data_IF_991009676220
#
_entry.id   IF_991009676220
#
_cell.length_a   1.000
_cell.length_b   1.000
_cell.length_c   1.000
_cell.angle_alpha   90.00
_cell.angle_beta   90.00
_cell.angle_gamma   90.00
#
_symmetry.space_group_name_H-M   'P 1'
#
loop_
_entity.id
_entity.type
_entity.pdbx_description
1 polymer ?
#
# COMPACT_ATOMS: atom_id res chain seq x y z
N UNK A 1 28.77 11.61 12.85
CA UNK A 1 29.53 13.16 12.94
C UNK A 1 30.03 13.13 14.41
N UNK A 2 31.15 13.95 14.32
CA UNK A 2 30.96 14.92 16.45
C UNK A 2 31.57 15.86 15.54
N UNK A 3 31.27 16.89 16.58
CA UNK A 3 31.26 18.88 16.46
C UNK A 3 31.75 18.81 17.88
N UNK A 4 33.12 19.55 17.87
CA UNK A 4 33.61 20.15 19.27
C UNK A 4 32.72 21.91 18.95
N UNK A 5 32.70 22.32 19.64
CA UNK A 5 32.56 23.75 19.61
C UNK A 5 32.57 24.51 20.65
N UNK A 6 33.77 25.32 20.83
CA UNK A 6 34.10 26.30 22.18
C UNK A 6 33.54 27.77 21.37
N UNK A 7 32.77 28.47 22.41
CA UNK A 7 32.59 29.59 22.18
C UNK A 7 32.99 30.84 23.63
N UNK A 8 33.31 31.74 23.39
CA UNK A 8 34.06 33.08 24.77
C UNK A 8 33.57 33.53 24.22
N UNK A 9 32.66 34.27 25.19
CA UNK A 9 32.20 36.06 25.04
C UNK A 9 32.59 36.64 26.08
N UNK A 10 33.40 38.04 25.90
CA UNK A 10 34.29 38.78 26.38
C UNK A 10 33.26 40.25 26.62
N UNK A 11 33.17 40.62 27.49
CA UNK A 11 32.20 41.35 28.52
C UNK A 11 32.02 41.76 29.98
N UNK A 12 31.26 42.57 30.15
CA UNK A 12 30.78 42.72 31.78
C UNK A 12 30.53 41.37 32.17
N UNK A 13 29.89 40.31 31.71
CA UNK A 13 29.98 38.74 32.05
C UNK A 13 30.55 37.88 31.32
N UNK A 14 31.94 37.82 31.27
CA UNK A 14 32.37 37.47 30.87
C UNK A 14 31.91 35.51 31.13
N UNK A 15 32.69 34.73 29.79
CA UNK A 15 31.71 33.11 30.08
C UNK A 15 32.23 32.70 29.00
N UNK A 16 32.61 31.16 28.87
CA UNK A 16 33.55 30.17 28.28
C UNK A 16 32.55 29.16 28.20
N UNK A 17 32.11 28.53 27.10
CA UNK A 17 31.36 27.69 27.08
C UNK A 17 31.93 26.77 25.81
N UNK A 18 32.17 25.27 26.40
CA UNK A 18 32.60 24.24 25.74
C UNK A 18 31.37 23.03 25.79
N UNK A 19 31.60 22.84 24.21
CA UNK A 19 29.89 21.81 23.90
C UNK A 19 30.48 21.18 22.91
N UNK A 20 30.09 19.55 23.09
CA UNK A 20 30.53 18.08 22.37
C UNK A 20 29.18 18.00 21.74
N UNK A 21 28.94 17.65 20.49
CA UNK A 21 27.79 17.03 20.23
C UNK A 21 28.21 15.97 19.03
N UNK A 22 27.57 15.17 19.18
CA UNK A 22 27.70 13.54 18.83
C UNK A 22 26.37 13.39 18.39
N UNK A 23 26.55 13.07 16.82
CA UNK A 23 24.63 12.42 15.64
C UNK A 23 25.65 11.59 15.14
N UNK A 24 24.75 10.32 15.15
CA UNK A 24 24.59 9.36 14.59
C UNK A 24 23.24 9.68 13.80
N UNK A 25 22.94 8.27 12.88
CA UNK A 25 21.48 8.48 12.22
C UNK A 25 20.55 8.19 13.06
N UNK A 26 20.04 7.37 14.24
CA UNK A 26 18.82 7.49 14.72
C UNK A 26 19.10 8.18 16.42
N UNK A 27 20.26 8.42 16.67
CA UNK A 27 20.50 8.81 18.09
C UNK A 27 21.33 10.37 17.87
N UNK A 28 21.07 11.44 18.86
CA UNK A 28 21.62 12.75 18.69
C UNK A 28 22.16 13.29 20.30
N UNK A 29 23.54 13.08 20.78
CA UNK A 29 23.54 13.34 22.23
C UNK A 29 24.58 14.32 21.88
N UNK A 30 24.52 15.64 22.94
CA UNK A 30 25.54 16.92 22.94
C UNK A 30 25.51 17.17 24.73
N UNK A 31 26.83 17.74 25.34
CA UNK A 31 26.93 18.13 26.11
C UNK A 31 27.20 19.85 25.96
N UNK A 32 27.06 20.61 26.55
CA UNK A 32 27.82 22.12 26.90
C UNK A 32 28.17 22.40 28.47
N UNK A 33 29.41 22.85 28.51
CA UNK A 33 29.86 23.39 30.25
C UNK A 33 30.06 24.71 30.00
N UNK A 34 29.31 25.72 30.79
CA UNK A 34 29.02 26.81 30.87
C UNK A 34 29.77 27.43 32.33
N UNK A 35 31.53 28.17 32.08
CA UNK A 35 31.97 28.88 33.36
C UNK A 35 31.68 29.81 32.89
N UNK A 36 31.38 31.22 33.86
CA UNK A 36 31.12 32.91 33.39
C UNK A 36 32.09 33.30 34.85
N UNK A 37 31.97 34.53 35.13
CA UNK A 37 32.79 35.02 36.26
C UNK A 37 31.21 34.94 37.35
N UNK A 38 30.39 34.79 37.22
CA UNK A 38 29.13 35.02 38.00
C UNK A 38 27.99 33.75 37.83
N UNK A 39 28.41 32.27 37.28
CA UNK A 39 27.75 31.77 37.01
C UNK A 39 28.82 30.41 36.23
N UNK A 40 28.26 29.24 36.76
CA UNK A 40 28.41 27.99 36.24
C UNK A 40 27.59 27.19 36.09
N UNK A 41 27.16 26.18 34.75
CA UNK A 41 26.00 25.63 34.45
C UNK A 41 26.62 24.48 33.31
N UNK A 42 26.18 22.91 33.76
CA UNK A 42 26.62 22.21 32.41
C UNK A 42 25.13 21.35 32.28
N UNK A 43 25.42 21.22 31.01
CA UNK A 43 23.65 21.14 30.22
C UNK A 43 23.84 19.79 29.17
N UNK A 44 23.12 18.79 29.31
CA UNK A 44 23.06 17.77 28.73
C UNK A 44 22.24 17.62 27.95
N UNK A 45 22.25 16.75 26.59
CA UNK A 45 20.31 16.70 25.63
C UNK A 45 20.79 15.55 24.89
N UNK A 46 19.67 14.62 24.81
CA UNK A 46 19.94 13.00 24.20
C UNK A 46 18.57 13.13 23.62
N UNK A 47 18.89 13.24 22.27
CA UNK A 47 17.78 12.67 21.34
C UNK A 47 17.51 11.62 20.39
N UNK A 48 16.97 10.59 20.92
CA UNK A 48 16.55 9.60 20.37
C UNK A 48 15.21 9.33 19.24
N UNK A 49 15.70 8.73 17.75
CA UNK A 49 14.47 9.02 16.84
C UNK A 49 14.14 7.75 16.57
N UNK A 50 13.43 7.03 16.93
CA UNK A 50 12.29 5.90 16.86
C UNK A 50 11.99 5.53 15.51
N UNK A 51 11.78 6.53 14.69
CA UNK A 51 10.98 6.38 13.48
C UNK A 51 11.52 7.60 12.77
N UNK A 52 11.52 7.17 11.19
CA UNK A 52 11.25 8.69 10.18
C UNK A 52 10.84 9.90 10.83
N UNK A 53 9.52 9.64 11.49
CA UNK A 53 8.64 10.63 11.90
C UNK A 53 8.72 10.58 13.45
N UNK A 54 9.23 10.14 14.19
CA UNK A 54 9.04 10.13 16.02
C UNK A 54 10.06 10.04 16.45
N UNK A 55 10.46 11.19 17.33
CA UNK A 55 11.45 11.34 18.00
C UNK A 55 11.49 11.86 19.31
N UNK A 56 11.90 11.10 20.54
CA UNK A 56 12.56 11.41 22.00
C UNK A 56 13.82 12.30 22.26
N UNK A 57 13.45 13.19 23.09
CA UNK A 57 14.50 14.40 23.72
C UNK A 57 14.21 14.02 25.44
N UNK A 58 15.45 14.05 25.64
CA UNK A 58 15.78 14.12 27.19
C UNK A 58 16.26 14.97 27.55
N UNK A 59 16.75 15.61 27.63
CA UNK A 59 17.87 16.89 28.16
C UNK A 59 18.38 17.37 29.92
N UNK A 60 19.09 17.85 30.75
CA UNK A 60 19.18 18.10 31.79
C UNK A 60 19.78 19.40 31.82
N UNK A 61 19.82 20.37 32.90
CA UNK A 61 20.56 21.25 32.70
C UNK A 61 20.51 21.60 34.23
N UNK A 62 22.48 21.86 34.98
CA UNK A 62 22.49 21.78 36.28
C UNK A 62 23.46 23.31 36.21
N UNK A 63 22.96 23.76 37.40
CA UNK A 63 24.02 24.98 37.17
C UNK A 63 23.88 26.15 38.56
N UNK A 64 24.60 27.32 38.92
CA UNK A 64 24.42 27.47 40.32
C UNK A 64 23.01 28.40 40.17
N UNK A 65 22.72 28.74 39.19
CA UNK A 65 21.10 29.23 39.70
C UNK A 65 19.89 28.35 39.27
N UNK A 66 19.34 27.66 38.24
CA UNK A 66 19.12 26.59 37.53
C UNK A 66 19.07 25.13 37.74
N UNK A 67 18.52 24.13 38.35
CA UNK A 67 17.88 22.90 37.97
C UNK A 67 17.31 22.04 37.41
N UNK A 68 17.43 22.28 35.94
CA UNK A 68 16.32 21.65 35.28
C UNK A 68 16.27 20.59 34.27
N UNK A 69 15.23 19.42 34.34
CA UNK A 69 15.13 18.31 33.61
C UNK A 69 13.82 18.33 33.15
N UNK A 70 14.17 17.65 31.64
CA UNK A 70 13.19 18.27 29.87
C UNK A 70 12.90 16.49 29.39
N UNK A 71 12.03 16.33 29.81
CA UNK A 71 11.84 14.98 29.28
C UNK A 71 10.68 15.28 27.77
N UNK A 72 10.36 14.66 26.76
CA UNK A 72 9.95 14.69 25.85
C UNK A 72 10.09 14.07 24.31
N UNK A 73 8.63 14.01 23.59
CA UNK A 73 8.79 13.70 22.03
C UNK A 73 8.02 14.67 20.91
N UNK A 74 8.42 14.34 20.07
CA UNK A 74 7.94 15.29 19.10
C UNK A 74 7.33 13.85 17.84
N UNK A 75 6.93 14.36 17.46
CA UNK A 75 6.00 14.16 15.68
C UNK A 75 6.28 15.24 14.79
N UNK A 76 7.13 14.22 13.29
CA UNK A 76 7.13 15.29 12.60
C UNK A 76 5.63 14.79 11.45
N UNK A 77 4.79 15.88 11.19
CA UNK A 77 3.42 15.69 10.90
C UNK A 77 3.60 16.05 9.02
N UNK A 78 4.40 16.87 8.65
CA UNK A 78 4.69 17.19 7.07
C UNK A 78 6.15 17.67 6.97
N UNK A 79 6.49 17.63 6.18
CA UNK A 79 7.87 17.83 5.75
C UNK A 79 8.40 19.15 6.17
N UNK A 80 7.09 20.13 6.48
CA UNK A 80 7.78 21.45 6.90
C UNK A 80 7.14 21.47 8.19
N UNK A 81 6.45 20.57 9.14
CA UNK A 81 5.98 20.66 9.80
C UNK A 81 5.93 19.60 11.07
N UNK A 82 6.94 20.38 12.68
CA UNK A 82 6.89 19.27 13.34
C UNK A 82 6.45 19.62 14.25
N UNK A 83 5.82 18.99 15.28
CA UNK A 83 5.07 19.02 16.85
C UNK A 83 5.98 18.14 18.23
N UNK A 84 6.43 19.44 18.70
CA UNK A 84 6.97 18.64 20.21
C UNK A 84 6.18 18.62 21.15
N UNK A 85 6.15 18.01 22.18
CA UNK A 85 5.21 17.91 23.69
C UNK A 85 6.79 17.87 24.52
N UNK A 86 7.19 18.95 25.40
CA UNK A 86 8.01 18.78 26.29
C UNK A 86 7.70 18.94 27.76
N UNK A 87 7.78 18.08 28.30
CA UNK A 87 7.85 18.89 29.84
C UNK A 87 8.88 18.73 30.77
N UNK A 88 9.02 20.08 31.23
CA UNK A 88 10.09 20.72 31.83
C UNK A 88 9.89 20.60 33.34
N UNK A 89 10.92 20.09 34.37
CA UNK A 89 11.02 20.06 35.22
C UNK A 89 11.70 20.49 36.24
N UNK A 90 11.72 21.25 37.03
CA UNK A 90 13.11 22.30 37.61
C UNK A 90 12.36 22.84 39.17
N UNK A 91 13.91 23.97 39.58
CA UNK A 91 13.50 24.52 40.92
C UNK A 91 12.14 25.45 40.98
N UNK A 92 11.75 26.24 39.84
CA UNK A 92 10.77 27.04 39.17
C UNK A 92 9.71 26.22 38.99
N UNK A 93 9.30 25.17 38.94
CA UNK A 93 7.79 24.70 39.33
C UNK A 93 8.30 23.36 38.02
N UNK A 94 6.53 22.73 38.07
CA UNK A 94 6.75 21.96 36.16
C UNK A 94 5.92 22.80 34.57
N UNK A 95 6.36 22.85 33.51
CA UNK A 95 6.06 23.68 32.78
C UNK A 95 5.69 22.87 31.72
N UNK A 96 5.02 22.77 30.99
CA UNK A 96 4.74 22.30 29.84
C UNK A 96 5.41 22.86 28.52
N UNK A 97 5.84 22.70 27.63
CA UNK A 97 6.23 23.12 26.28
C UNK A 97 5.79 22.73 25.47
N UNK A 98 4.85 23.18 24.38
CA UNK A 98 4.52 23.00 23.66
C UNK A 98 5.34 23.73 22.08
N UNK A 99 6.13 22.81 21.56
CA UNK A 99 6.96 23.99 20.40
C UNK A 99 6.48 22.63 19.26
N UNK A 100 6.32 24.00 18.02
CA UNK A 100 5.24 23.64 16.57
C UNK A 100 6.24 24.46 15.70
N UNK A 101 7.48 23.69 15.33
CA UNK A 101 8.46 24.40 13.93
C UNK A 101 7.38 24.47 12.66
N UNK A 102 7.15 25.24 12.15
CA UNK A 102 6.73 25.22 10.59
C UNK A 102 7.22 26.34 10.02
N UNK A 103 8.05 25.45 8.60
CA UNK A 103 8.92 26.89 7.39
C UNK A 103 9.37 27.44 8.41
N UNK A 104 10.88 27.16 9.00
CA UNK A 104 11.76 27.81 9.92
C UNK A 104 11.52 28.96 11.12
N UNK A 105 9.75 29.02 11.08
CA UNK A 105 9.21 29.47 12.15
C UNK A 105 8.79 28.51 13.45
N UNK A 106 9.67 28.95 14.61
CA UNK A 106 9.61 28.15 15.48
C UNK A 106 8.45 28.73 16.96
N UNK A 107 7.02 28.03 16.77
CA UNK A 107 5.96 28.81 17.95
C UNK A 107 6.49 28.21 19.14
N UNK A 108 6.73 28.49 20.06
CA UNK A 108 6.76 27.80 21.64
C UNK A 108 5.60 28.26 22.59
N UNK A 109 4.56 27.44 23.03
CA UNK A 109 3.66 27.76 23.61
C UNK A 109 3.74 27.00 25.38
N UNK A 110 4.97 28.00 26.25
CA UNK A 110 4.92 27.27 27.41
C UNK A 110 3.68 27.00 28.27
N UNK A 111 3.20 26.39 29.39
CA UNK A 111 1.83 26.23 29.88
C UNK A 111 2.46 25.98 31.42
N UNK A 112 2.58 26.81 32.47
CA UNK A 112 3.21 26.74 33.78
C UNK A 112 2.11 26.10 34.48
N UNK A 113 2.36 24.82 35.23
CA UNK A 113 1.00 24.00 35.94
C UNK A 113 1.24 24.16 36.98
N UNK A 114 2.42 24.20 37.97
CA UNK A 114 2.90 24.63 39.50
C UNK A 114 4.14 25.35 39.44
N UNK A 115 3.95 25.90 40.22
CA UNK A 115 5.33 26.39 40.59
C UNK A 115 6.20 25.59 42.07
N UNK A 116 5.77 25.08 42.32
CA UNK A 116 5.73 24.03 44.03
C UNK A 116 5.79 22.45 43.27
N UNK A 117 7.16 21.99 44.03
CA UNK A 117 7.50 20.73 43.90
C UNK A 117 6.63 19.73 44.28
N UNK A 118 5.28 19.27 43.88
CA UNK A 118 4.55 18.47 44.47
C UNK A 118 4.34 17.11 43.70
N UNK A 119 4.63 15.88 44.12
CA UNK A 119 4.59 15.01 43.09
C UNK A 119 3.49 14.18 42.40
N UNK A 120 1.95 14.95 43.41
CA UNK A 120 1.29 14.66 42.65
C UNK A 120 0.59 15.28 41.27
N UNK A 121 1.06 16.49 41.28
CA UNK A 121 0.92 17.39 40.06
C UNK A 121 1.85 16.93 38.76
N UNK A 122 3.30 16.51 38.98
CA UNK A 122 3.81 15.68 38.47
C UNK A 122 3.52 14.50 37.68
N UNK A 123 2.69 13.64 38.84
CA UNK A 123 2.23 12.47 38.17
C UNK A 123 0.46 12.76 37.26
N UNK A 124 0.00 13.55 37.42
CA UNK A 124 -1.05 13.97 37.04
C UNK A 124 -1.01 14.69 35.44
N UNK A 125 0.41 15.68 35.58
CA UNK A 125 0.86 15.88 34.23
C UNK A 125 1.19 15.23 33.37
N UNK A 126 1.82 14.30 33.73
CA UNK A 126 2.37 13.28 32.64
C UNK A 126 0.99 12.02 32.29
N UNK A 127 0.51 11.58 33.60
CA UNK A 127 -0.52 10.58 33.37
C UNK A 127 -1.77 11.29 32.73
N UNK A 128 -2.79 12.42 32.54
CA UNK A 128 -3.65 12.57 32.67
C UNK A 128 -3.87 12.93 30.69
N UNK A 129 -2.54 13.25 30.04
CA UNK A 129 -2.42 13.67 28.49
C UNK A 129 -2.09 12.28 27.72
N UNK A 130 -1.14 11.33 28.44
CA UNK A 130 -0.71 10.32 28.51
C UNK A 130 -2.41 9.20 27.98
N UNK A 131 -2.88 8.68 29.36
CA UNK A 131 -4.52 8.18 29.29
C UNK A 131 -5.52 8.88 28.15
N UNK A 132 -5.52 10.06 27.86
CA UNK A 132 -6.45 10.63 27.18
C UNK A 132 -5.91 10.52 25.45
N UNK A 133 -4.79 10.66 25.12
CA UNK A 133 -3.84 10.32 23.95
C UNK A 133 -4.40 8.67 23.53
N UNK A 134 -4.27 7.84 24.61
CA UNK A 134 -4.25 6.67 24.43
C UNK A 134 -6.21 6.52 24.42
N UNK A 135 -6.79 6.64 24.48
CA UNK A 135 -7.99 6.62 24.62
C UNK A 135 -8.62 6.73 23.42
N UNK A 136 -8.20 8.11 23.01
CA UNK A 136 -8.61 8.83 21.61
C UNK A 136 -8.16 7.92 20.13
N UNK A 137 -6.77 7.32 20.38
CA UNK A 137 -6.09 6.75 19.36
C UNK A 137 -7.35 5.46 19.38
N UNK A 138 -7.27 4.75 20.38
CA UNK A 138 -8.02 2.95 20.24
C UNK A 138 -9.41 3.34 19.92
N UNK A 139 -10.27 4.54 20.29
CA UNK A 139 -11.52 4.17 20.46
C UNK A 139 -12.67 5.17 19.26
N UNK A 140 -11.25 6.46 18.49
CA UNK A 140 -11.99 7.30 17.81
C UNK A 140 -11.21 7.01 16.47
N UNK A 141 -9.55 7.30 16.24
CA UNK A 141 -8.93 7.07 15.42
C UNK A 141 -8.68 5.46 14.92
N UNK A 142 -8.21 4.57 15.48
CA UNK A 142 -8.11 4.01 15.12
C UNK A 142 -10.10 2.69 14.09
N UNK A 143 -10.82 3.37 15.12
CA UNK A 143 -12.34 2.62 14.15
C UNK A 143 -12.13 3.55 12.89
N UNK A 144 -12.16 5.05 12.91
CA UNK A 144 -12.33 5.81 11.85
C UNK A 144 -11.37 5.00 10.84
N UNK A 145 -10.21 5.04 10.44
CA UNK A 145 -8.96 4.46 9.56
C UNK A 145 -9.28 3.35 8.75
N UNK A 146 -9.88 2.00 9.86
CA UNK A 146 -10.32 0.88 9.58
C UNK A 146 -11.54 1.12 8.76
N UNK A 147 -12.58 1.85 9.23
CA UNK A 147 -13.77 2.13 8.59
C UNK A 147 -13.29 2.91 6.84
N UNK A 148 -12.73 3.58 6.90
CA UNK A 148 -12.05 4.13 5.93
C UNK A 148 -11.37 3.32 4.67
N UNK A 149 -10.24 2.45 5.18
CA UNK A 149 -10.20 1.38 4.50
C UNK A 149 -11.54 0.71 4.19
N UNK A 150 -11.83 0.12 4.41
CA UNK A 150 -13.29 -0.92 4.30
C UNK A 150 -13.81 -0.06 3.39
N UNK A 151 -14.61 1.06 3.08
CA UNK A 151 -15.24 1.96 1.86
C UNK A 151 -14.51 1.78 1.10
N UNK A 152 -12.59 2.02 1.13
CA UNK A 152 -12.37 2.45 -0.12
C UNK A 152 -12.14 0.67 -0.95
N UNK A 153 -12.11 -0.12 -0.24
CA UNK A 153 -12.05 -1.95 -0.74
C UNK A 153 -13.46 -1.82 -1.22
N UNK A 154 -14.83 -1.86 -0.38
CA UNK A 154 -15.87 -1.70 -1.06
C UNK A 154 -16.16 -0.96 -2.14
N UNK A 155 -15.86 0.13 -2.26
CA UNK A 155 -15.67 1.45 -3.89
C UNK A 155 -14.97 0.94 -5.04
N UNK A 156 -13.82 0.23 -4.90
CA UNK A 156 -13.29 -0.61 -5.95
C UNK A 156 -13.58 -1.98 -6.40
N UNK A 157 -14.47 -2.55 -5.39
CA UNK A 157 -15.09 -3.82 -5.45
C UNK A 157 -16.19 -3.66 -6.79
N UNK A 158 -17.22 -2.44 -6.03
CA UNK A 158 -18.16 -1.92 -6.61
C UNK A 158 -17.72 -1.87 -8.42
N UNK A 159 -16.82 -1.02 -8.16
CA UNK A 159 -16.18 -0.11 -9.70
C UNK A 159 -15.84 -1.37 -10.27
N UNK A 160 -15.24 -2.12 -10.04
CA UNK A 160 -14.63 -3.64 -10.50
C UNK A 160 -15.72 -4.37 -11.21
N UNK A 161 -17.17 -4.67 -10.31
CA UNK A 161 -17.92 -5.60 -10.36
C UNK A 161 -19.17 -4.63 -12.01
N UNK A 162 -18.68 -3.49 -11.87
CA UNK A 162 -19.74 -2.43 -12.92
C UNK A 162 -18.96 -2.94 -14.25
N UNK A 163 -17.61 -2.42 -14.23
CA UNK A 163 -17.01 -2.37 -14.96
C UNK A 163 -16.81 -4.05 -15.93
N UNK A 164 -16.72 -5.15 -14.75
CA UNK A 164 -17.16 -6.67 -15.41
C UNK A 164 -17.92 -6.83 -16.05
N UNK A 165 -19.21 -6.34 -15.87
CA UNK A 165 -20.87 -6.62 -16.22
C UNK A 165 -21.14 -5.92 -17.66
N UNK A 166 -20.28 -4.68 -18.02
CA UNK A 166 -19.81 -3.64 -19.14
C UNK A 166 -19.36 -4.71 -19.96
N UNK A 167 -18.15 -5.21 -19.62
CA UNK A 167 -17.25 -5.81 -20.41
C UNK A 167 -17.93 -7.19 -21.17
N UNK A 168 -18.64 -7.62 -19.93
CA UNK A 168 -19.55 -9.10 -20.58
C UNK A 168 -20.45 -9.10 -21.16
N UNK A 169 -21.01 -7.79 -21.37
CA UNK A 169 -22.09 -7.38 -22.07
C UNK A 169 -21.55 -6.97 -23.72
N UNK A 170 -20.26 -6.46 -23.22
CA UNK A 170 -19.34 -6.06 -24.89
C UNK A 170 -18.90 -6.84 -25.78
N UNK A 171 -18.25 -7.99 -24.71
CA UNK A 171 -18.14 -9.50 -25.47
C UNK A 171 -19.67 -9.86 -26.22
N UNK A 172 -20.78 -10.58 -25.70
CA UNK A 172 -21.66 -11.11 -25.25
C UNK A 172 -22.29 -10.50 -27.09
N UNK A 173 -22.72 -9.16 -26.98
CA UNK A 173 -22.58 -8.21 -28.25
C UNK A 173 -21.64 -8.68 -29.42
N UNK A 174 -20.40 -8.65 -29.30
CA UNK A 174 -19.55 -9.09 -29.89
C UNK A 174 -19.47 -10.38 -30.29
N UNK A 175 -19.74 -11.17 -29.96
CA UNK A 175 -20.14 -12.88 -30.40
C UNK A 175 -21.43 -12.99 -31.03
N UNK A 176 -22.86 -11.94 -30.85
CA UNK A 176 -23.70 -12.11 -32.30
C UNK A 176 -23.25 -11.26 -32.84
N UNK A 177 -22.95 -10.62 -33.22
CA UNK A 177 -22.34 -9.98 -34.55
C UNK A 177 -21.38 -10.85 -35.26
N UNK A 178 -20.65 -11.35 -34.29
CA UNK A 178 -19.80 -12.71 -35.69
C UNK A 178 -20.62 -14.33 -35.25
N UNK A 179 -21.80 -14.42 -35.16
CA UNK A 179 -22.44 -15.62 -35.65
C UNK A 179 -22.71 -15.94 -36.66
N UNK A 180 -23.39 -15.08 -37.36
CA UNK A 180 -23.55 -15.48 -39.10
C UNK A 180 -21.84 -15.90 -39.80
N UNK A 181 -21.28 -14.97 -39.69
CA UNK A 181 -19.92 -15.52 -40.01
C UNK A 181 -19.25 -16.96 -39.70
N UNK A 182 -19.11 -16.86 -38.09
CA UNK A 182 -18.63 -18.06 -37.19
C UNK A 182 -19.56 -19.05 -38.15
N UNK A 183 -20.75 -19.46 -37.89
CA UNK A 183 -21.66 -20.61 -38.44
C UNK A 183 -21.18 -20.68 -40.37
N UNK A 184 -21.22 -19.91 -40.83
CA UNK A 184 -20.47 -20.00 -42.46
C UNK A 184 -19.41 -20.83 -42.20
N UNK A 185 -18.39 -20.21 -41.57
CA UNK A 185 -17.03 -20.79 -41.77
C UNK A 185 -16.90 -22.31 -41.25
N UNK A 186 -17.55 -22.26 -39.93
CA UNK A 186 -17.73 -23.55 -39.12
C UNK A 186 -18.68 -24.53 -40.60
N UNK A 187 -19.91 -24.44 -40.76
CA UNK A 187 -19.93 -25.26 -41.74
C UNK A 187 -19.29 -25.66 -43.01
N UNK A 188 -18.68 -24.33 -43.76
CA UNK A 188 -18.17 -25.06 -44.87
C UNK A 188 -16.81 -25.89 -44.44
N UNK A 189 -15.88 -25.58 -43.11
CA UNK A 189 -15.32 -25.98 -42.66
C UNK A 189 -15.40 -27.74 -42.68
N UNK A 190 -16.82 -28.12 -41.64
CA UNK A 190 -17.20 -29.27 -41.59
C UNK A 190 -17.81 -29.89 -42.85
N UNK A 191 -18.13 -28.99 -43.47
CA UNK A 191 -17.91 -30.22 -45.36
C UNK A 191 -16.90 -30.82 -45.79
N UNK A 192 -16.26 -29.73 -45.18
CA UNK A 192 -14.48 -30.39 -45.80
C UNK A 192 -13.40 -31.06 -44.90
N UNK A 193 -14.32 -31.56 -43.72
CA UNK A 193 -13.34 -32.41 -43.08
C UNK A 193 -12.29 -31.51 -42.10
N UNK A 194 -12.76 -30.24 -42.16
CA UNK A 194 -11.42 -29.93 -41.12
C UNK A 194 -11.48 -29.10 -40.08
N UNK A 195 -10.85 -28.21 -39.76
CA UNK A 195 -11.02 -27.89 -37.67
C UNK A 195 -12.55 -27.21 -37.69
N UNK A 196 -12.90 -28.07 -37.28
CA UNK A 196 -14.51 -27.20 -36.06
C UNK A 196 -14.06 -26.77 -34.85
N UNK A 197 -14.03 -26.48 -34.04
CA UNK A 197 -14.13 -25.90 -32.71
C UNK A 197 -15.37 -26.44 -31.62
N UNK A 198 -15.28 -27.45 -31.55
CA UNK A 198 -17.07 -27.87 -30.88
C UNK A 198 -17.14 -27.31 -29.10
N UNK A 199 -16.18 -26.94 -28.07
CA UNK A 199 -16.45 -26.44 -26.98
C UNK A 199 -15.11 -25.35 -26.42
N UNK A 200 -14.87 -24.64 -26.44
CA UNK A 200 -14.31 -23.43 -26.03
C UNK A 200 -14.07 -22.48 -24.98
N UNK A 201 -13.29 -22.83 -23.49
CA UNK A 201 -13.57 -22.21 -22.13
C UNK A 201 -12.79 -21.07 -22.08
N UNK A 202 -12.68 -20.29 -21.51
CA UNK A 202 -12.18 -18.89 -21.17
C UNK A 202 -12.20 -18.62 -20.06
N UNK A 203 -11.19 -18.77 -18.99
CA UNK A 203 -11.48 -18.54 -17.14
C UNK A 203 -10.10 -18.64 -16.55
N UNK A 204 -10.99 -18.50 -15.52
CA UNK A 204 -10.10 -19.09 -14.20
C UNK A 204 -9.45 -20.53 -14.20
N UNK A 205 -8.47 -20.60 -14.28
CA UNK A 205 -7.66 -22.33 -14.43
C UNK A 205 -8.18 -22.83 -13.68
N UNK A 206 -8.93 -22.87 -12.33
CA UNK A 206 -9.09 -23.89 -11.39
C UNK A 206 -10.90 -24.31 -12.10
N UNK A 207 -11.39 -23.60 -12.57
CA UNK A 207 -12.90 -23.73 -12.62
C UNK A 207 -13.11 -23.91 -14.14
N UNK A 208 -12.10 -23.75 -15.13
CA UNK A 208 -11.90 -24.20 -16.46
C UNK A 208 -11.82 -25.12 -16.59
N UNK A 209 -10.80 -25.94 -15.73
CA UNK A 209 -11.06 -27.30 -15.26
C UNK A 209 -11.55 -28.72 -14.86
N UNK A 210 -12.41 -27.71 -13.65
CA UNK A 210 -13.47 -28.38 -13.53
C UNK A 210 -14.73 -28.42 -14.31
N UNK A 211 -15.20 -27.28 -15.16
CA UNK A 211 -16.13 -27.36 -15.99
C UNK A 211 -15.57 -28.16 -17.13
N UNK A 212 -14.27 -28.67 -17.29
CA UNK A 212 -14.00 -29.66 -18.06
C UNK A 212 -14.84 -31.02 -17.99
N UNK A 213 -14.59 -31.07 -16.48
CA UNK A 213 -14.95 -32.56 -16.07
C UNK A 213 -16.68 -32.60 -15.91
N UNK A 214 -17.07 -31.91 -15.53
CA UNK A 214 -18.76 -31.74 -15.55
C UNK A 214 -19.52 -31.16 -16.85
N UNK A 215 -20.29 -31.87 -17.23
CA UNK A 215 -21.47 -31.81 -18.78
C UNK A 215 -22.08 -30.42 -18.56
N UNK A 216 -22.70 -30.30 -17.47
CA UNK A 216 -23.60 -29.23 -17.00
C UNK A 216 -22.29 -27.82 -16.58
N UNK A 217 -22.51 -26.57 -17.72
CA UNK A 217 -22.56 -25.28 -16.34
C UNK A 217 -23.44 -24.74 -15.27
N UNK A 218 -23.35 -25.31 -14.52
CA UNK A 218 -23.93 -24.72 -13.19
C UNK A 218 -24.24 -23.20 -12.89
N UNK A 219 -25.11 -22.93 -13.13
CA UNK A 219 -24.85 -21.04 -13.49
C UNK A 219 -24.18 -19.87 -12.43
N UNK A 220 -24.05 -20.78 -11.03
CA UNK A 220 -23.09 -20.26 -10.46
C UNK A 220 -21.72 -20.29 -10.51
N UNK A 221 -21.32 -21.47 -10.89
CA UNK A 221 -19.84 -21.16 -11.98
C UNK A 221 -19.60 -20.50 -13.23
N UNK A 222 -20.60 -20.07 -13.55
CA UNK A 222 -20.98 -18.66 -14.72
C UNK A 222 -20.08 -17.60 -14.44
N UNK A 223 -19.57 -17.38 -13.01
CA UNK A 223 -19.24 -15.87 -13.12
C UNK A 223 -18.17 -15.42 -13.18
N UNK A 224 -17.10 -16.86 -13.71
CA UNK A 224 -15.85 -16.45 -14.13
C UNK A 224 -14.77 -17.71 -15.08
N UNK A 225 -16.18 -17.60 -15.87
CA UNK A 225 -15.96 -18.58 -17.13
C UNK A 225 -16.52 -18.11 -18.52
N UNK A 226 -15.87 -17.56 -19.67
CA UNK A 226 -16.40 -17.37 -20.79
C UNK A 226 -16.26 -18.66 -21.58
N UNK A 227 -17.53 -19.00 -22.44
CA UNK A 227 -17.68 -19.51 -23.61
C UNK A 227 -17.24 -18.59 -24.71
N UNK A 228 -16.09 -19.41 -25.75
CA UNK A 228 -15.11 -18.34 -26.41
C UNK A 228 -15.39 -19.22 -27.72
N UNK A 229 -16.37 -20.40 -28.00
CA UNK A 229 -16.10 -21.41 -29.14
C UNK A 229 -16.96 -20.58 -30.55
N UNK A 230 -17.51 -19.45 -30.43
CA UNK A 230 -18.14 -18.40 -31.64
C UNK A 230 -16.86 -17.67 -32.07
N UNK A 231 -16.25 -16.76 -31.18
CA UNK A 231 -15.11 -16.24 -31.50
C UNK A 231 -14.28 -16.94 -32.19
N UNK A 232 -13.70 -18.48 -31.26
CA UNK A 232 -12.83 -19.26 -32.08
C UNK A 232 -12.87 -19.60 -33.55
N UNK A 233 -14.31 -20.04 -33.74
CA UNK A 233 -14.41 -20.40 -34.84
C UNK A 233 -14.54 -19.65 -36.30
N UNK A 234 -14.86 -18.68 -35.73
CA UNK A 234 -14.25 -17.13 -36.75
C UNK A 234 -13.23 -16.68 -36.85
N UNK A 235 -12.03 -17.20 -36.16
CA UNK A 235 -10.73 -17.03 -36.01
C UNK A 235 -9.96 -18.01 -36.57
N UNK A 236 -10.55 -19.26 -37.34
CA UNK A 236 -9.83 -20.30 -38.12
C UNK A 236 -9.93 -20.05 -39.50
N UNK A 237 -8.73 -20.33 -40.38
CA UNK A 237 -9.01 -19.75 -41.27
C UNK A 237 -8.85 -20.64 -42.45
N UNK A 238 -9.41 -20.20 -43.69
CA UNK A 238 -9.73 -21.17 -45.20
C UNK A 238 -9.15 -22.52 -45.20
N UNK A 239 -7.22 -22.51 -44.64
CA UNK A 239 -6.51 -23.29 -44.49
C UNK A 239 -6.97 -24.89 -43.50
N UNK A 240 -8.12 -24.13 -42.52
CA UNK A 240 -8.31 -24.58 -41.67
C UNK A 240 -7.09 -24.99 -40.46
N UNK A 241 -6.87 -23.68 -40.21
CA UNK A 241 -5.79 -23.48 -39.35
C UNK A 241 -6.12 -22.27 -38.65
N UNK A 242 -6.31 -22.41 -36.73
CA UNK A 242 -6.33 -21.15 -35.97
C UNK A 242 -4.95 -21.49 -35.11
N UNK A 243 -4.28 -20.13 -35.48
CA UNK A 243 -2.98 -18.87 -34.73
C UNK A 243 -3.52 -18.06 -33.79
N UNK A 244 -2.94 -18.32 -32.58
CA UNK A 244 -2.67 -17.22 -31.62
C UNK A 244 -1.56 -17.25 -31.17
N UNK A 245 -1.19 -15.60 -31.86
CA UNK A 245 0.40 -15.49 -31.16
C UNK A 245 0.80 -15.19 -29.60
N UNK A 246 1.79 -14.97 -29.50
CA UNK A 246 2.19 -14.99 -28.36
C UNK A 246 2.68 -13.80 -27.44
N UNK A 247 2.62 -13.45 -26.45
CA UNK A 247 2.24 -11.86 -26.08
C UNK A 247 1.37 -11.37 -26.19
N UNK A 248 -0.25 -11.45 -26.92
CA UNK A 248 -0.98 -11.14 -27.41
C UNK A 248 -2.55 -11.13 -25.85
N UNK A 249 -2.87 -10.60 -24.83
CA UNK A 249 -3.41 -11.14 -24.21
C UNK A 249 -4.73 -11.49 -25.11
N UNK A 250 -5.48 -12.93 -24.32
CA UNK A 250 -7.27 -13.58 -25.13
C UNK A 250 -8.29 -12.74 -24.80
N UNK A 251 -7.81 -11.82 -23.51
CA UNK A 251 -9.27 -10.94 -23.44
C UNK A 251 -9.03 -9.69 -24.25
N UNK A 252 -7.72 -9.42 -25.25
CA UNK A 252 -8.11 -8.39 -26.01
C UNK A 252 -8.88 -8.65 -27.36
N UNK A 253 -9.19 -9.92 -27.42
CA UNK A 253 -9.36 -10.84 -28.84
C UNK A 253 -11.40 -10.30 -28.85
N UNK A 254 -11.66 -10.21 -30.07
CA UNK A 254 -12.89 -9.47 -30.36
C UNK A 254 -13.73 -10.74 -29.96
N UNK A 255 -14.91 -10.34 -28.95
CA UNK A 255 -15.86 -11.53 -28.02
C UNK A 255 -15.02 -12.25 -27.10
N UNK A 256 -14.09 -11.79 -26.44
CA UNK A 256 -13.30 -12.46 -25.33
C UNK A 256 -13.32 -10.74 -24.29
N UNK A 257 -13.62 -11.62 -23.40
CA UNK A 257 -13.35 -10.20 -22.11
C UNK A 257 -12.30 -11.31 -20.82
N UNK A 258 -12.00 -10.05 -19.98
CA UNK A 258 -11.77 -10.88 -18.87
C UNK A 258 -12.55 -10.68 -17.55
N UNK A 259 -12.75 -12.46 -17.21
CA UNK A 259 -13.74 -12.85 -16.31
C UNK A 259 -13.13 -12.79 -14.99
N UNK A 260 -11.71 -12.61 -15.18
CA UNK A 260 -11.24 -13.01 -13.36
C UNK A 260 -10.16 -11.67 -13.40
N UNK A 261 -10.38 -10.44 -13.19
CA UNK A 261 -9.17 -9.75 -13.63
C UNK A 261 -8.36 -9.92 -11.79
N UNK A 262 -6.88 -10.49 -12.17
CA UNK A 262 -5.51 -10.38 -11.20
C UNK A 262 -5.87 -11.93 -11.01
N UNK A 263 -6.22 -12.65 -11.30
CA UNK A 263 -5.74 -14.45 -11.36
C UNK A 263 -5.70 -14.84 -12.57
N UNK A 264 -4.48 -15.77 -12.69
CA UNK A 264 -4.44 -16.47 -13.76
C UNK A 264 -5.43 -17.50 -14.93
N UNK A 265 -5.45 -17.01 -15.79
CA UNK A 265 -7.01 -17.23 -17.00
C UNK A 265 -5.93 -18.62 -17.60
N UNK A 266 -6.82 -19.24 -18.20
CA UNK A 266 -6.78 -21.02 -18.95
C UNK A 266 -7.67 -20.66 -20.19
N UNK A 267 -7.49 -20.89 -21.48
CA UNK A 267 -8.20 -20.97 -22.27
C UNK A 267 -7.87 -22.70 -22.75
N UNK A 268 -9.53 -23.27 -22.63
CA UNK A 268 -9.60 -24.60 -23.02
C UNK A 268 -10.06 -24.48 -24.05
N UNK A 269 -9.87 -25.48 -25.24
CA UNK A 269 -10.25 -25.33 -26.77
C UNK A 269 -10.45 -27.56 -26.59
N UNK A 270 -12.18 -27.67 -27.43
CA UNK A 270 -11.74 -28.50 -27.58
C UNK A 270 -12.31 -28.95 -28.72
N UNK A 271 -11.77 -29.45 -30.09
CA UNK A 271 -12.04 -29.43 -31.64
C UNK A 271 -11.82 -30.33 -32.03
N UNK A 272 -12.70 -30.72 -33.71
CA UNK A 272 -12.68 -31.88 -34.37
C UNK A 272 -11.76 -31.63 -35.10
N UNK A 273 -10.95 -32.35 -35.81
CA UNK A 273 -10.25 -31.86 -37.24
C UNK A 273 -10.58 -33.98 -37.39
N UNK A 274 -10.24 -34.00 -39.29
CA UNK A 274 -10.52 -35.04 -39.99
C UNK A 274 -11.15 -35.96 -39.35
N UNK A 275 -12.43 -36.22 -38.65
CA UNK A 275 -13.16 -36.72 -37.77
C UNK A 275 -13.20 -37.68 -36.63
N UNK A 276 -11.55 -36.94 -36.21
CA UNK A 276 -11.37 -37.18 -34.62
C UNK A 276 -11.20 -35.73 -33.65
N UNK A 277 -11.27 -35.94 -32.62
CA UNK A 277 -11.29 -35.40 -31.22
C UNK A 277 -10.27 -34.70 -30.50
N UNK A 278 -9.70 -33.64 -30.44
CA UNK A 278 -8.40 -33.21 -29.91
C UNK A 278 -9.30 -31.86 -28.78
N UNK A 279 -7.96 -31.88 -27.88
CA UNK A 279 -8.14 -30.97 -26.39
C UNK A 279 -6.86 -30.62 -26.44
N UNK A 280 -7.22 -28.84 -26.22
CA UNK A 280 -5.54 -28.17 -25.74
C UNK A 280 -5.96 -27.27 -24.55
N UNK A 281 -5.10 -26.84 -24.03
CA UNK A 281 -5.14 -26.09 -23.09
C UNK A 281 -3.92 -24.64 -23.28
N UNK A 282 -4.44 -23.78 -23.31
CA UNK A 282 -2.98 -22.56 -23.29
C UNK A 282 -3.61 -21.60 -22.54
N UNK A 283 -2.28 -21.15 -22.28
CA UNK A 283 -2.31 -19.71 -20.61
C UNK A 283 -2.44 -18.29 -21.50
N UNK A 284 -3.07 -17.49 -20.05
CA UNK A 284 -3.63 -16.26 -21.30
C UNK A 284 -2.36 -15.23 -22.51
N UNK A 285 -1.16 -15.57 -21.99
CA UNK A 285 -0.02 -15.29 -23.28
C UNK A 285 0.40 -15.82 -23.74
N UNK A 286 0.48 -17.37 -23.65
CA UNK A 286 0.50 -18.39 -24.56
C UNK A 286 0.04 -18.23 -25.99
N UNK A 287 1.33 -18.72 -27.37
CA UNK A 287 0.78 -18.89 -28.32
C UNK A 287 0.02 -19.91 -28.72
N UNK A 288 -0.71 -20.70 -29.41
CA UNK A 288 -1.71 -21.85 -29.72
C UNK A 288 -1.65 -21.38 -30.77
N UNK A 289 -1.17 -23.21 -31.51
CA UNK A 289 -1.60 -23.53 -33.27
C UNK A 289 -2.21 -24.79 -33.09
N UNK A 290 -3.50 -24.47 -33.77
CA UNK A 290 -4.31 -25.93 -33.96
C UNK A 290 -4.72 -26.01 -35.07
N UNK A 291 -4.54 -26.98 -35.81
CA UNK A 291 -4.39 -28.50 -35.47
C UNK A 291 -3.14 -28.83 -35.38
N UNK A 292 -2.61 -30.24 -34.03
CA UNK A 292 -1.83 -30.53 -33.94
C UNK A 292 -2.24 -32.08 -33.46
N UNK A 293 -1.23 -33.06 -33.83
CA UNK A 293 -1.24 -33.99 -33.55
C UNK A 293 -1.34 -34.51 -31.74
N UNK A 294 -0.57 -33.87 -31.04
CA UNK A 294 -0.11 -33.66 -29.80
C UNK A 294 -1.28 -33.55 -29.05
N UNK A 295 -2.15 -32.71 -29.34
CA UNK A 295 -3.63 -32.82 -29.13
C UNK A 295 -4.53 -33.67 -29.05
N UNK A 296 -4.68 -34.58 -29.72
CA UNK A 296 -5.32 -35.72 -30.34
C UNK A 296 -5.85 -36.63 -28.43
N UNK A 297 -6.87 -37.15 -28.33
CA UNK A 297 -7.72 -37.38 -27.64
C UNK A 297 -7.51 -39.44 -27.45
#
# INVERSE_FOLDING_TARGET
MHRKKIQLVLGTESNISVGWQKKDEKRSAAGEIKFGTNSFGASAHYTHRFSSKSHGRIAGRVGSTALDFEIGGGRRISEFSTVRMLYNIGIQGVTWKFELNRAGQKLVIPVLLSTDFNALFVTGAFAIPSTLYFLLQTYVVKPYYLRREKQKTLEKMDSLSTQLTEARQAAKKSQRLLEPVSNRKKNKQQESDGLVITKALYGNHKKVKESSQLSEIDDNVASQVLDVTIPLNFLVTEAGQLKLHEGIKKSGIMGFYDPCPGDPKLLLVEYIFHGRQYKVMADDYGALSIPQDIHEI
#
